data_IF_162133516593
#
_entry.id   IF_162133516593
#
_cell.length_a   1.000
_cell.length_b   1.000
_cell.length_c   1.000
_cell.angle_alpha   90.00
_cell.angle_beta   90.00
_cell.angle_gamma   90.00
#
_symmetry.space_group_name_H-M   'P 1'
#
loop_
_entity.id
_entity.type
_entity.pdbx_description
1 polymer ?
#
# COMPACT_ATOMS: atom_id res chain seq x y z
N UNK A 1 32.15 -13.03 -25.80
CA UNK A 1 30.84 -13.02 -24.99
C UNK A 1 30.26 -12.29 -23.46
N UNK A 2 29.76 -11.16 -24.05
CA UNK A 2 29.69 -10.33 -22.60
C UNK A 2 28.06 -9.98 -22.66
N UNK A 3 27.73 -10.66 -22.14
CA UNK A 3 26.23 -10.30 -22.29
C UNK A 3 25.57 -8.85 -20.91
N UNK A 4 25.75 -7.79 -21.39
CA UNK A 4 24.82 -6.84 -20.50
C UNK A 4 23.79 -6.73 -20.25
N UNK A 5 22.96 -7.18 -18.82
CA UNK A 5 21.70 -7.29 -19.02
C UNK A 5 21.23 -5.46 -18.76
N UNK A 6 20.39 -5.08 -19.70
CA UNK A 6 19.98 -4.13 -19.21
C UNK A 6 19.07 -4.11 -18.27
N UNK A 7 19.13 -3.48 -17.35
CA UNK A 7 17.76 -3.78 -16.43
C UNK A 7 16.83 -2.54 -16.37
N UNK A 8 15.52 -2.88 -16.74
CA UNK A 8 14.72 -2.02 -16.99
C UNK A 8 14.13 -2.15 -15.61
N UNK A 9 14.36 -0.14 -15.36
CA UNK A 9 13.23 0.30 -14.23
C UNK A 9 12.06 -0.25 -14.28
N UNK A 10 11.66 -0.96 -13.48
CA UNK A 10 9.93 -1.38 -13.05
C UNK A 10 9.58 -0.43 -12.03
N UNK A 11 8.78 0.47 -12.75
CA UNK A 11 8.09 1.71 -11.46
C UNK A 11 6.56 1.31 -11.18
N UNK A 12 7.14 0.95 -9.68
CA UNK A 12 5.86 0.34 -8.60
C UNK A 12 4.42 1.21 -9.02
N UNK A 13 3.53 1.21 -8.43
CA UNK A 13 2.02 2.05 -9.07
C UNK A 13 2.73 3.48 -8.06
N UNK A 14 2.00 4.24 -8.33
CA UNK A 14 2.21 5.46 -8.37
C UNK A 14 1.23 6.15 -6.79
N UNK A 15 1.42 6.71 -6.08
CA UNK A 15 0.58 7.39 -5.13
C UNK A 15 0.34 8.36 -5.81
N UNK A 16 -0.95 8.47 -5.99
CA UNK A 16 -1.57 9.95 -6.25
C UNK A 16 -1.47 10.85 -5.14
N UNK A 17 -0.57 11.72 -5.59
CA UNK A 17 -0.28 12.91 -4.45
C UNK A 17 -1.47 13.75 -4.87
N UNK A 18 -2.08 14.58 -4.20
CA UNK A 18 -2.94 15.53 -4.07
C UNK A 18 -3.07 15.95 -2.23
N UNK A 19 -2.12 16.99 -2.04
CA UNK A 19 -2.05 17.77 -1.21
C UNK A 19 -3.53 18.95 -0.86
N UNK A 20 -3.84 19.22 0.01
CA UNK A 20 -5.14 20.06 0.15
C UNK A 20 -5.00 21.56 0.82
N UNK A 21 -5.55 22.81 0.33
CA UNK A 21 -5.29 23.83 1.32
C UNK A 21 -6.42 24.44 1.33
N UNK A 22 -6.76 25.21 1.94
CA UNK A 22 -8.49 25.94 2.25
C UNK A 22 -7.75 27.68 1.45
N UNK A 23 -8.57 28.14 1.02
CA UNK A 23 -9.25 29.19 1.45
C UNK A 23 -10.65 29.88 0.46
N UNK A 24 -11.25 30.38 0.80
CA UNK A 24 -12.30 31.34 0.17
C UNK A 24 -12.65 32.84 -0.64
N UNK A 25 -13.31 32.16 -1.77
CA UNK A 25 -14.02 33.51 -2.55
C UNK A 25 -13.47 34.55 -3.31
N UNK A 26 -13.20 34.33 -4.95
CA UNK A 26 -14.26 35.17 -5.16
C UNK A 26 -14.47 34.95 -7.14
N UNK A 27 -15.01 35.48 -8.20
CA UNK A 27 -15.17 35.08 -9.37
C UNK A 27 -14.77 36.10 -10.20
N UNK A 28 -14.81 35.58 -11.72
CA UNK A 28 -15.39 35.12 -13.12
C UNK A 28 -14.40 34.26 -14.15
N UNK A 29 -15.14 33.68 -14.46
CA UNK A 29 -14.72 33.21 -16.08
C UNK A 29 -13.13 32.73 -16.68
N UNK A 30 -13.13 31.12 -16.53
CA UNK A 30 -12.92 30.24 -17.96
C UNK A 30 -13.40 29.06 -17.93
N UNK A 31 -13.95 28.31 -18.72
CA UNK A 31 -14.06 26.68 -18.88
C UNK A 31 -13.10 25.84 -19.01
N UNK A 32 -13.45 24.83 -18.20
CA UNK A 32 -12.69 23.69 -18.24
C UNK A 32 -13.99 22.32 -17.26
N UNK A 33 -14.25 21.68 -17.67
CA UNK A 33 -15.01 20.48 -17.10
C UNK A 33 -14.22 19.68 -15.98
N UNK A 34 -13.88 19.82 -14.94
CA UNK A 34 -13.73 18.46 -13.91
C UNK A 34 -14.70 17.74 -14.26
N UNK A 35 -14.68 16.16 -14.37
CA UNK A 35 -15.36 15.24 -14.85
C UNK A 35 -16.34 14.79 -13.40
N UNK A 36 -17.13 15.31 -12.89
CA UNK A 36 -17.79 14.60 -11.58
C UNK A 36 -17.94 13.59 -12.31
N UNK A 37 -17.32 12.74 -11.38
CA UNK A 37 -17.53 11.13 -11.76
C UNK A 37 -18.97 10.56 -11.09
N UNK A 38 -19.98 9.98 -11.58
CA UNK A 38 -21.28 9.92 -11.03
C UNK A 38 -21.30 9.27 -9.84
N UNK A 39 -21.27 9.27 -8.87
CA UNK A 39 -21.30 8.52 -7.64
C UNK A 39 -22.63 7.23 -7.47
N UNK A 40 -23.61 7.31 -8.82
CA UNK A 40 -24.59 6.91 -8.55
C UNK A 40 -24.32 5.68 -9.30
N UNK A 41 -23.25 5.29 -10.14
CA UNK A 41 -22.72 3.97 -10.94
C UNK A 41 -21.84 3.31 -9.94
N UNK A 42 -21.75 3.33 -8.72
CA UNK A 42 -20.88 2.89 -8.02
C UNK A 42 -21.23 1.91 -7.07
N UNK A 43 -23.12 1.71 -7.17
CA UNK A 43 -23.32 1.09 -6.07
C UNK A 43 -23.50 -0.52 -6.05
N UNK A 44 -22.04 -0.98 -5.78
CA UNK A 44 -22.22 -2.50 -5.34
C UNK A 44 -20.83 -3.04 -5.71
N UNK A 45 -19.76 -2.13 -6.01
CA UNK A 45 -18.15 -2.62 -6.53
C UNK A 45 -17.48 -2.64 -5.19
N UNK A 46 -17.02 -4.08 -5.29
CA UNK A 46 -16.39 -4.02 -3.95
C UNK A 46 -14.89 -4.11 -4.24
N UNK A 47 -13.67 -3.49 -3.88
CA UNK A 47 -12.18 -4.33 -3.99
C UNK A 47 -12.04 -5.77 -4.17
N UNK A 48 -11.57 -6.01 -5.35
CA UNK A 48 -11.29 -7.46 -5.59
C UNK A 48 -9.94 -8.27 -4.47
N UNK A 49 -9.31 -7.72 -3.98
CA UNK A 49 -8.24 -7.89 -2.76
C UNK A 49 -8.77 -8.18 -1.74
N UNK A 50 -9.75 -6.55 -0.96
CA UNK A 50 -10.36 -6.51 0.32
C UNK A 50 -12.04 -7.07 0.52
N UNK A 51 -12.39 -7.27 -0.42
CA UNK A 51 -13.70 -7.05 -0.47
C UNK A 51 -14.23 -6.09 0.00
N UNK A 52 -14.29 -4.58 0.60
CA UNK A 52 -14.46 -4.12 1.04
C UNK A 52 -15.09 -3.26 0.01
N UNK A 53 -16.29 -2.36 0.14
CA UNK A 53 -16.89 -1.04 -0.82
C UNK A 53 -16.26 -0.17 0.09
N UNK A 54 -15.78 -0.03 1.05
CA UNK A 54 -15.60 1.38 1.52
C UNK A 54 -14.12 1.53 0.90
N UNK A 55 -14.70 3.21 0.91
CA UNK A 55 -12.90 4.15 0.54
C UNK A 55 -12.87 4.77 2.19
N UNK A 56 -11.69 4.59 2.48
CA UNK A 56 -11.20 5.42 3.87
C UNK A 56 -9.59 5.89 3.41
N UNK A 57 -9.48 6.30 4.62
CA UNK A 57 -7.75 6.79 4.29
C UNK A 57 -6.84 5.11 4.68
N UNK A 58 -7.40 4.19 5.00
CA UNK A 58 -6.36 2.92 4.86
C UNK A 58 -6.70 2.38 3.63
N UNK A 59 -7.79 2.29 2.90
CA UNK A 59 -7.83 1.45 1.85
C UNK A 59 -7.66 2.46 0.06
N UNK A 60 -7.33 4.09 0.76
CA UNK A 60 -7.25 4.75 -0.92
C UNK A 60 -8.37 4.54 -1.92
N UNK A 61 -8.72 5.46 -2.39
CA UNK A 61 -9.65 5.79 -3.51
C UNK A 61 -9.95 4.48 -4.32
N UNK A 62 -10.52 4.13 -5.30
CA UNK A 62 -10.96 3.00 -6.18
C UNK A 62 -10.36 3.60 -6.98
N UNK A 63 -9.67 2.62 -8.13
CA UNK A 63 -8.81 1.90 -9.23
C UNK A 63 -9.18 1.17 -9.78
N UNK A 64 -9.50 1.37 -11.01
CA UNK A 64 -10.17 0.77 -12.33
C UNK A 64 -9.18 0.16 -13.21
N UNK A 65 -8.77 -1.11 -13.66
CA UNK A 65 -8.22 -1.54 -14.43
C UNK A 65 -9.21 -2.14 -15.89
N UNK A 66 -8.88 -2.26 -16.67
CA UNK A 66 -9.03 -3.24 -17.72
C UNK A 66 -7.99 -3.49 -18.79
N UNK A 67 -7.96 -4.85 -19.28
CA UNK A 67 -6.75 -4.82 -20.27
C UNK A 67 -5.51 -4.87 -19.88
N UNK A 68 -5.05 -4.21 -18.49
CA UNK A 68 -3.91 -4.32 -17.96
C UNK A 68 -3.79 -2.52 -17.87
N UNK A 69 -4.48 -1.56 -18.45
CA UNK A 69 -4.67 -0.34 -18.36
C UNK A 69 -5.68 0.36 -17.35
N UNK A 70 -5.71 1.49 -16.29
CA UNK A 70 -6.41 2.12 -15.48
C UNK A 70 -7.35 3.09 -16.29
N UNK A 71 -8.44 2.96 -16.35
CA UNK A 71 -9.79 3.21 -16.66
C UNK A 71 -10.48 4.00 -16.08
N UNK A 72 -10.51 5.69 -16.37
CA UNK A 72 -11.92 6.95 -15.59
C UNK A 72 -13.13 6.37 -15.77
N UNK A 73 -14.16 5.58 -16.75
CA UNK A 73 -14.88 5.14 -16.72
C UNK A 73 -15.73 3.50 -17.56
N UNK A 74 -16.77 3.01 -16.80
CA UNK A 74 -16.91 1.75 -16.49
C UNK A 74 -18.21 1.73 -17.68
N UNK A 75 -18.65 2.35 -18.49
CA UNK A 75 -20.04 2.27 -19.13
C UNK A 75 -20.14 1.51 -20.55
N UNK A 76 -18.89 0.53 -20.52
CA UNK A 76 -19.16 -0.75 -21.54
C UNK A 76 -17.96 -1.44 -21.47
N UNK A 77 -17.10 -1.84 -20.57
CA UNK A 77 -16.26 -2.92 -20.26
C UNK A 77 -16.92 -4.14 -19.59
N UNK A 78 -16.71 -5.32 -19.96
CA UNK A 78 -16.81 -6.34 -19.48
C UNK A 78 -16.16 -7.18 -18.18
N UNK A 79 -15.23 -6.60 -18.48
CA UNK A 79 -14.14 -7.02 -17.34
C UNK A 79 -13.36 -6.15 -16.76
N UNK A 80 -13.56 -5.19 -15.77
CA UNK A 80 -13.65 -3.95 -15.24
C UNK A 80 -12.65 -4.57 -13.78
N UNK A 81 -11.46 -5.01 -13.26
CA UNK A 81 -10.92 -4.84 -12.20
C UNK A 81 -11.29 -3.88 -10.77
N UNK A 82 -11.76 -3.79 -9.92
CA UNK A 82 -11.76 -2.69 -9.46
C UNK A 82 -11.24 -2.52 -7.85
N UNK A 83 -10.44 -2.11 -7.23
CA UNK A 83 -9.40 -2.55 -6.58
C UNK A 83 -9.57 -0.93 -5.46
N UNK A 84 -8.90 -1.11 -4.57
CA UNK A 84 -8.16 0.59 -4.05
C UNK A 84 -6.88 0.53 -4.14
N UNK A 85 -6.22 1.79 -4.08
CA UNK A 85 -5.44 2.51 -4.22
C UNK A 85 -4.17 1.23 -3.29
N UNK A 86 -4.36 1.96 -2.15
CA UNK A 86 -3.51 0.69 -0.93
C UNK A 86 -3.14 -0.39 -1.39
N UNK A 87 -4.81 -1.23 -1.52
CA UNK A 87 -4.82 -2.89 -1.77
C UNK A 87 -3.48 -2.97 -2.66
N UNK A 88 -4.03 -2.40 -4.57
CA UNK A 88 -2.68 -2.54 -5.16
C UNK A 88 -1.26 -2.16 -4.57
N UNK A 89 -1.11 -0.92 -4.46
CA UNK A 89 0.03 -0.54 -3.93
C UNK A 89 1.24 -1.38 -2.86
N UNK A 90 0.46 -1.93 -2.44
CA UNK A 90 0.93 -2.56 -1.02
C UNK A 90 0.94 -4.52 -1.71
N UNK A 91 -0.02 -4.70 -3.01
CA UNK A 91 0.61 -6.20 -3.33
C UNK A 91 1.78 -6.37 -4.13
N UNK A 92 2.26 -7.48 -3.46
CA UNK A 92 3.67 -7.83 -4.11
C UNK A 92 3.58 -7.92 -5.50
N UNK A 93 4.82 -7.71 -6.31
CA UNK A 93 4.61 -7.89 -8.09
C UNK A 93 3.72 -7.75 -8.34
N UNK A 94 3.37 -6.75 -8.09
CA UNK A 94 2.36 -5.80 -9.19
C UNK A 94 3.30 -4.69 -9.60
N UNK A 95 3.09 -4.16 -10.51
CA UNK A 95 4.53 -2.99 -10.81
C UNK A 95 3.69 -2.07 -12.31
N UNK A 96 4.27 -0.82 -13.12
CA UNK A 96 3.68 -0.70 -13.97
C UNK A 96 4.95 -1.08 -15.05
N UNK A 97 4.60 -1.19 -16.38
CA UNK A 97 5.60 -1.22 -17.27
C UNK A 97 4.80 -0.16 -18.40
N UNK A 98 5.37 1.01 -18.78
CA UNK A 98 4.64 2.23 -18.99
C UNK A 98 3.35 2.35 -18.55
N UNK A 99 2.40 2.61 -19.40
CA UNK A 99 0.77 2.92 -18.73
C UNK A 99 0.24 1.11 -18.50
N UNK A 100 1.00 -0.11 -18.57
CA UNK A 100 0.52 -0.94 -18.51
C UNK A 100 0.83 -1.94 -16.74
N UNK A 101 -0.09 -2.22 -16.35
CA UNK A 101 0.21 -2.89 -14.99
C UNK A 101 -0.06 -4.41 -15.18
N UNK A 102 1.24 -4.68 -14.70
CA UNK A 102 1.49 -6.25 -14.65
C UNK A 102 1.18 -6.89 -13.41
N UNK A 103 1.10 -8.39 -13.78
CA UNK A 103 0.57 -9.00 -12.53
C UNK A 103 -0.58 -9.04 -11.95
N UNK A 104 -1.31 -8.16 -12.29
CA UNK A 104 -2.56 -7.72 -11.59
C UNK A 104 -3.13 -9.09 -11.20
N UNK A 105 -4.18 -9.85 -12.33
CA UNK A 105 -4.30 -10.92 -12.47
C UNK A 105 -3.84 -12.39 -11.62
N UNK A 106 -2.61 -12.03 -11.57
CA UNK A 106 -1.78 -13.01 -11.03
C UNK A 106 -1.62 -13.02 -9.76
N UNK A 107 -1.35 -12.47 -9.08
CA UNK A 107 -1.69 -11.35 -7.45
C UNK A 107 -2.90 -11.14 -6.88
N UNK A 108 -4.49 -11.48 -7.89
CA UNK A 108 -5.55 -11.62 -7.37
C UNK A 108 -5.36 -13.30 -7.34
N UNK A 109 -5.21 -13.94 -8.50
CA UNK A 109 -5.91 -15.10 -8.36
C UNK A 109 -4.80 -15.94 -7.02
N UNK A 110 -3.59 -15.35 -6.64
CA UNK A 110 -2.44 -16.01 -5.04
C UNK A 110 -3.23 -15.73 -3.86
N UNK A 111 -3.94 -14.36 -3.85
CA UNK A 111 -4.70 -13.59 -3.02
C UNK A 111 -6.20 -14.11 -2.58
N UNK A 112 -6.64 -14.65 -3.55
CA UNK A 112 -7.82 -15.37 -3.25
C UNK A 112 -8.03 -17.05 -2.80
N UNK A 113 -6.25 -17.45 -2.58
CA UNK A 113 -6.17 -18.61 -1.84
C UNK A 113 -5.78 -18.43 -0.79
N UNK A 114 -5.55 -16.94 -0.33
CA UNK A 114 -4.54 -16.86 0.92
C UNK A 114 -5.93 -16.25 2.05
N UNK A 115 -6.17 -16.34 2.83
CA UNK A 115 -6.97 -15.89 4.44
C UNK A 115 -5.89 -14.93 4.67
N UNK A 116 -7.01 -13.93 5.25
CA UNK A 116 -6.43 -12.53 6.32
C UNK A 116 -6.10 -13.22 7.78
N UNK A 117 -5.08 -13.01 8.27
CA UNK A 117 -4.48 -13.59 9.65
C UNK A 117 -4.93 -12.42 10.46
N UNK A 118 -6.53 -11.25 10.18
CA UNK A 118 -7.08 -10.81 11.25
C UNK A 118 -8.79 -10.78 11.22
N UNK A 119 -8.85 -11.17 9.70
CA UNK A 119 -10.32 -11.71 9.97
C UNK A 119 -10.76 -12.83 9.37
N UNK A 120 -9.84 -13.58 8.49
CA UNK A 120 -9.85 -14.98 8.05
C UNK A 120 -10.84 -15.40 6.94
N UNK A 121 -11.22 -14.13 6.53
CA UNK A 121 -11.68 -13.76 4.71
C UNK A 121 -10.26 -13.91 3.94
N UNK A 122 -10.78 -15.04 2.43
CA UNK A 122 -9.72 -14.53 1.30
C UNK A 122 -9.73 -13.15 0.94
N UNK A 123 -8.57 -12.86 -0.21
CA UNK A 123 -8.53 -11.96 -0.65
C UNK A 123 -6.85 -11.46 0.02
N UNK A 124 -6.04 -12.03 1.15
CA UNK A 124 -5.29 -11.15 1.81
C UNK A 124 -3.97 -11.34 1.05
N UNK A 125 -3.33 -10.64 -0.06
CA UNK A 125 -2.08 -10.49 -0.67
C UNK A 125 -1.07 -9.86 -0.06
N UNK A 126 -1.01 -8.92 1.14
CA UNK A 126 -0.19 -8.31 1.86
C UNK A 126 0.54 -9.44 2.88
N UNK A 127 1.56 -10.15 2.27
CA UNK A 127 2.42 -10.64 3.57
C UNK A 127 3.29 -10.33 3.82
N UNK A 128 3.79 -11.02 5.36
CA UNK A 128 4.96 -10.41 6.26
C UNK A 128 6.03 -10.04 5.29
N UNK A 129 7.38 -9.73 5.68
CA UNK A 129 8.06 -9.51 4.51
C UNK A 129 9.82 -10.99 4.94
N UNK A 130 9.17 -11.22 6.01
CA UNK A 130 9.76 -12.70 7.02
C UNK A 130 9.60 -13.92 5.76
N UNK A 131 10.40 -14.59 4.76
CA UNK A 131 9.99 -15.34 3.79
C UNK A 131 9.30 -16.58 4.42
N UNK A 132 9.83 -16.82 5.28
CA UNK A 132 9.49 -18.23 6.50
C UNK A 132 8.17 -18.07 7.31
N UNK A 133 7.35 -16.53 7.12
CA UNK A 133 6.47 -16.35 7.97
C UNK A 133 5.30 -16.47 6.44
N UNK A 134 3.76 -17.41 7.56
CA UNK A 134 2.77 -17.82 6.41
C UNK A 134 1.38 -16.70 6.71
N UNK A 135 2.06 -15.89 7.31
CA UNK A 135 0.94 -14.84 7.77
C UNK A 135 0.53 -13.70 6.56
N UNK A 136 -0.85 -13.62 5.72
CA UNK A 136 -1.03 -12.83 5.18
C UNK A 136 -2.09 -11.70 5.76
N UNK A 137 -2.91 -10.85 5.23
CA UNK A 137 -3.98 -9.77 5.72
C UNK A 137 -4.08 -9.29 4.08
N UNK A 138 -4.93 -8.44 4.41
CA UNK A 138 -6.21 -7.27 3.92
C UNK A 138 -5.08 -6.11 3.80
N UNK A 139 -4.85 -5.37 3.24
CA UNK A 139 -4.05 -4.05 3.49
C UNK A 139 -4.27 -3.42 4.73
N UNK A 140 -6.24 -2.58 4.56
CA UNK A 140 -6.86 -2.28 5.69
C UNK A 140 -6.67 -2.89 6.89
N UNK A 141 -6.84 -4.29 6.88
CA UNK A 141 -6.98 -4.95 8.35
C UNK A 141 -5.39 -4.77 8.77
N UNK A 142 -4.40 -4.96 8.37
CA UNK A 142 -2.79 -4.56 8.90
C UNK A 142 -2.67 -3.19 9.41
N UNK A 143 -3.54 -2.39 9.15
CA UNK A 143 -3.39 -0.82 8.95
C UNK A 143 -4.04 -1.01 10.96
N UNK A 144 -5.28 -1.80 10.89
CA UNK A 144 -5.76 -1.78 12.14
C UNK A 144 -4.79 -2.51 13.49
N UNK A 145 -4.01 -3.04 13.08
CA UNK A 145 -2.84 -3.83 13.83
C UNK A 145 -1.92 -3.10 14.21
N UNK A 146 -2.02 -1.98 15.78
CA UNK A 146 -1.05 -1.79 15.86
C UNK A 146 0.81 -2.33 16.15
N UNK A 147 0.87 -3.48 16.36
CA UNK A 147 2.33 -3.96 16.15
C UNK A 147 3.21 -4.16 15.27
N UNK A 148 1.78 -4.03 13.65
CA UNK A 148 2.58 -4.24 12.30
C UNK A 148 3.11 -2.65 12.41
N UNK A 149 4.48 -3.13 11.64
CA UNK A 149 5.48 -2.41 10.90
C UNK A 149 5.35 -2.24 9.93
N UNK A 150 5.70 -1.04 9.04
CA UNK A 150 5.78 -0.71 7.64
C UNK A 150 6.90 -0.09 7.07
N UNK A 151 7.24 -0.47 6.15
CA UNK A 151 8.67 0.45 5.24
C UNK A 151 7.51 0.73 4.21
N UNK A 152 7.75 2.58 4.11
CA UNK A 152 6.82 2.40 3.35
C UNK A 152 7.79 3.02 2.21
N UNK A 153 9.31 2.92 2.03
CA UNK A 153 9.95 3.45 0.84
C UNK A 153 9.75 1.79 -0.28
N UNK A 154 10.13 0.84 0.93
CA UNK A 154 10.15 -0.39 0.20
C UNK A 154 8.72 -0.95 0.11
N UNK A 155 7.80 -0.39 0.47
CA UNK A 155 6.62 -1.44 0.56
C UNK A 155 6.58 -2.73 0.99
N UNK A 156 6.72 -2.87 2.25
CA UNK A 156 7.16 -3.79 2.50
C UNK A 156 6.60 -3.98 4.23
N UNK A 157 5.90 -5.45 4.78
CA UNK A 157 5.61 -4.98 5.86
C UNK A 157 5.70 -6.30 6.84
N UNK A 158 6.34 -6.09 8.17
CA UNK A 158 6.46 -6.80 9.14
C UNK A 158 5.53 -7.13 10.52
N UNK A 159 4.47 -8.64 10.55
CA UNK A 159 3.60 -8.62 11.29
C UNK A 159 3.55 -8.52 12.51
N UNK A 160 2.96 -8.54 13.52
CA UNK A 160 3.34 -8.43 15.45
C UNK A 160 4.43 -9.19 15.56
N UNK A 161 4.13 -10.71 15.08
CA UNK A 161 5.54 -12.09 15.65
C UNK A 161 6.59 -11.27 15.12
N UNK A 162 7.30 -10.66 14.16
CA UNK A 162 7.98 -10.14 13.53
C UNK A 162 8.29 -8.55 13.35
N UNK A 163 8.21 -8.01 14.28
CA UNK A 163 7.77 -6.85 14.37
C UNK A 163 9.68 -6.05 15.09
N UNK A 164 10.36 -7.28 15.68
CA UNK A 164 11.60 -7.13 16.04
C UNK A 164 12.73 -7.00 14.97
N UNK A 165 11.92 -7.44 13.56
CA UNK A 165 13.03 -8.03 12.79
C UNK A 165 13.26 -6.48 12.15
N UNK A 166 14.32 -6.63 11.56
CA UNK A 166 14.72 -5.31 10.92
C UNK A 166 14.16 -5.41 9.25
N UNK A 167 13.88 -4.02 8.69
CA UNK A 167 13.68 -4.01 7.34
C UNK A 167 15.24 -4.09 6.59
N UNK A 168 15.34 -4.04 4.79
CA UNK A 168 16.73 -4.19 4.55
C UNK A 168 16.98 -2.57 4.56
N UNK A 169 18.16 -2.09 4.85
CA UNK A 169 18.70 -0.96 5.48
C UNK A 169 18.36 -0.18 6.21
N UNK A 170 17.73 -0.84 7.88
CA UNK A 170 17.02 -0.46 8.47
C UNK A 170 18.48 -0.49 9.88
N UNK A 171 18.96 0.94 9.39
CA UNK A 171 20.31 0.88 10.63
C UNK A 171 19.80 0.68 11.88
N UNK A 172 21.04 0.20 12.69
CA UNK A 172 20.70 -0.23 14.23
C UNK A 172 20.91 1.32 15.16
N UNK A 173 20.22 1.45 15.79
CA UNK A 173 20.35 2.57 16.61
C UNK A 173 21.24 1.73 18.03
N UNK A 174 22.47 1.47 18.22
CA UNK A 174 23.32 1.59 19.09
C UNK A 174 22.92 2.28 20.26
N UNK A 175 22.64 1.61 21.40
CA UNK A 175 22.11 2.41 22.86
C UNK A 175 23.33 2.72 23.35
N UNK A 176 23.76 4.47 23.61
CA UNK A 176 24.24 4.57 24.28
C UNK A 176 23.72 4.26 25.59
N UNK A 177 24.93 3.95 26.01
CA UNK A 177 24.55 3.48 27.65
C UNK A 177 25.26 4.93 27.74
N UNK A 178 24.13 5.26 29.30
CA UNK A 178 23.94 6.34 29.67
C UNK A 178 24.56 6.04 31.15
N UNK A 179 26.06 5.69 30.89
CA UNK A 179 27.34 6.32 31.83
C UNK A 179 26.27 6.84 33.14
N UNK A 180 25.98 6.28 33.76
CA UNK A 180 25.78 6.75 35.07
C UNK A 180 26.90 7.63 35.95
N UNK A 181 27.14 8.53 36.07
CA UNK A 181 28.40 9.61 36.41
C UNK A 181 27.77 9.56 38.58
N UNK A 182 28.89 8.33 38.72
CA UNK A 182 28.70 8.46 40.47
C UNK A 182 29.31 9.33 41.07
N UNK A 183 28.75 10.82 41.70
CA UNK A 183 29.34 11.80 42.17
C UNK A 183 29.63 11.14 43.41
N UNK A 184 31.66 11.52 43.81
CA UNK A 184 32.17 11.98 45.06
C UNK A 184 31.82 12.77 45.94
N UNK A 185 31.06 12.11 47.17
CA UNK A 185 30.79 12.31 48.24
C UNK A 185 32.25 13.15 48.91
N UNK A 186 32.56 14.15 48.56
CA UNK A 186 33.76 14.54 49.41
C UNK A 186 33.37 14.99 50.97
N UNK A 187 33.99 14.52 51.70
CA UNK A 187 34.26 14.49 53.11
C UNK A 187 34.95 15.74 53.53
N UNK A 188 34.58 16.44 54.54
CA UNK A 188 35.22 17.13 55.65
C UNK A 188 35.39 18.49 55.75
N UNK A 189 35.95 19.39 56.47
CA UNK A 189 36.12 18.90 57.73
C UNK A 189 34.67 19.46 58.77
#
# INVERSE_FOLDING_TARGET
MSSESHGQTLQRCPSSEIVAEHKICEYPSVIQPKAVIDQRLLKGSVCAFCHSPKTTEKTGPFLYYANGREVGNFTSLSKVICVHSKCIEWTPQVYYEGDIIKNLDTELSRAAKLKCSSCDLKGAALGCYVRSCRRSYHVPCAFEIQDCRWDMDNYVMLCPIHRSVKFPGEKSKSRKHVRREVHPETSHP
#
